data_IF_235403988777
#
_entry.id   IF_235403988777
#
_cell.length_a   1.000
_cell.length_b   1.000
_cell.length_c   1.000
_cell.angle_alpha   90.00
_cell.angle_beta   90.00
_cell.angle_gamma   90.00
#
_symmetry.space_group_name_H-M   'P 1'
#
loop_
_entity.id
_entity.type
_entity.pdbx_description
1 polymer ?
#
# COMPACT_ATOMS: atom_id res chain seq x y z
N UNK A 1 -8.61 10.00 -7.30
CA UNK A 1 -9.60 9.67 -6.02
C UNK A 1 -10.46 10.87 -6.17
N UNK A 2 -11.47 11.29 -6.64
CA UNK A 2 -12.54 12.50 -6.64
C UNK A 2 -13.30 12.77 -5.70
N UNK A 3 -13.78 13.74 -4.85
CA UNK A 3 -14.19 13.91 -3.64
C UNK A 3 -15.45 13.16 -3.10
N UNK A 4 -16.61 13.09 -4.27
CA UNK A 4 -17.40 12.40 -4.45
C UNK A 4 -17.26 10.62 -4.57
N UNK A 5 -16.29 10.26 -4.99
CA UNK A 5 -15.81 8.78 -4.66
C UNK A 5 -15.54 8.82 -3.90
N UNK A 6 -14.77 9.22 -2.74
CA UNK A 6 -14.34 9.21 -1.52
C UNK A 6 -15.54 9.40 -0.42
N UNK A 7 -16.58 10.01 -0.70
CA UNK A 7 -17.62 10.64 -0.07
C UNK A 7 -18.59 8.82 -0.51
N UNK A 8 -19.13 8.50 -1.48
CA UNK A 8 -19.74 7.44 -1.72
C UNK A 8 -19.20 5.91 -1.33
N UNK A 9 -17.85 5.74 -1.16
CA UNK A 9 -17.16 4.83 -0.62
C UNK A 9 -16.96 4.63 0.86
N UNK A 10 -17.40 6.32 1.38
CA UNK A 10 -17.41 6.52 2.50
C UNK A 10 -18.67 5.95 3.46
N UNK A 11 -19.85 6.39 2.76
CA UNK A 11 -21.13 6.04 3.38
C UNK A 11 -21.28 4.30 3.05
N UNK A 12 -20.78 3.73 1.85
CA UNK A 12 -21.14 2.34 1.44
C UNK A 12 -19.85 1.65 2.92
N UNK A 13 -19.12 1.79 3.10
CA UNK A 13 -18.06 1.53 4.71
C UNK A 13 -19.32 1.64 5.47
N UNK A 14 -19.87 2.61 6.21
CA UNK A 14 -20.74 2.84 7.23
C UNK A 14 -21.78 2.03 6.78
N UNK A 15 -22.67 1.48 5.76
CA UNK A 15 -23.95 0.89 5.76
C UNK A 15 -23.59 -0.36 5.85
N UNK A 16 -22.24 -0.72 5.38
CA UNK A 16 -21.70 -2.05 6.01
C UNK A 16 -21.33 -2.41 7.13
N UNK A 17 -20.81 -1.62 7.65
CA UNK A 17 -20.78 -1.11 8.96
C UNK A 17 -21.87 -1.58 10.19
N UNK A 18 -23.16 -0.81 9.64
CA UNK A 18 -24.21 -0.82 10.16
C UNK A 18 -25.08 -2.02 10.19
N UNK A 19 -24.56 -3.30 9.90
CA UNK A 19 -24.89 -4.52 9.41
C UNK A 19 -24.05 -5.55 10.01
N UNK A 20 -23.15 -4.85 10.71
CA UNK A 20 -22.16 -6.42 11.32
C UNK A 20 -22.83 -6.20 12.46
N UNK A 21 -22.31 -7.43 13.04
CA UNK A 21 -22.56 -7.69 14.79
C UNK A 21 -21.06 -7.37 15.06
N UNK A 22 -21.07 -7.18 16.18
CA UNK A 22 -19.53 -6.60 17.14
C UNK A 22 -18.82 -7.92 16.88
N UNK A 23 -18.97 -9.09 16.70
CA UNK A 23 -18.38 -9.66 16.60
C UNK A 23 -17.53 -9.80 15.08
N UNK A 24 -18.65 -9.28 14.61
CA UNK A 24 -17.51 -9.21 12.93
C UNK A 24 -17.30 -7.95 12.59
N UNK A 25 -17.33 -6.70 13.40
CA UNK A 25 -16.68 -5.62 13.64
C UNK A 25 -15.35 -6.09 14.02
N UNK A 26 -15.23 -6.58 15.24
CA UNK A 26 -14.10 -6.36 15.59
C UNK A 26 -13.04 -7.69 14.56
N UNK A 27 -13.85 -8.31 14.28
CA UNK A 27 -13.07 -9.74 13.06
C UNK A 27 -12.16 -8.54 11.68
N UNK A 28 -13.19 -7.17 11.52
CA UNK A 28 -12.29 -6.73 10.59
C UNK A 28 -11.48 -5.81 10.69
N UNK A 29 -11.27 -5.65 12.26
CA UNK A 29 -10.18 -4.58 12.67
C UNK A 29 -8.13 -5.66 12.96
N UNK A 30 -8.56 -6.80 12.65
CA UNK A 30 -7.40 -7.39 12.62
C UNK A 30 -6.88 -7.48 10.98
N UNK A 31 -5.09 -7.52 11.08
CA UNK A 31 -3.93 -7.43 9.89
C UNK A 31 -4.82 -8.41 8.69
N UNK A 32 -5.41 -9.53 9.16
CA UNK A 32 -6.20 -10.42 8.53
C UNK A 32 -7.86 -10.72 8.41
N UNK A 33 -8.23 -9.85 7.94
CA UNK A 33 -9.95 -9.15 8.37
C UNK A 33 -10.72 -10.93 7.41
N UNK A 34 -11.38 -11.29 8.39
CA UNK A 34 -12.38 -12.42 7.79
C UNK A 34 -13.23 -11.95 7.03
N UNK A 35 -13.60 -13.00 6.49
CA UNK A 35 -15.00 -13.25 5.15
C UNK A 35 -16.06 -12.88 6.31
N UNK A 36 -16.58 -12.00 5.51
CA UNK A 36 -18.72 -12.29 6.14
C UNK A 36 -19.64 -12.62 4.68
N UNK A 37 -19.60 -13.93 4.79
CA UNK A 37 -20.75 -13.95 3.37
C UNK A 37 -21.69 -13.60 3.46
N UNK A 38 -22.71 -13.38 4.26
CA UNK A 38 -23.43 -12.52 4.53
C UNK A 38 -24.35 -11.51 3.76
N UNK A 39 -22.58 -10.50 3.83
CA UNK A 39 -22.30 -9.28 3.42
C UNK A 39 -21.97 -9.01 2.15
N UNK A 40 -21.24 -10.34 1.47
CA UNK A 40 -20.72 -10.31 0.25
C UNK A 40 -19.57 -9.88 0.93
N UNK A 41 -18.75 -9.96 1.98
CA UNK A 41 -17.33 -9.07 2.13
C UNK A 41 -16.38 -10.41 2.18
N UNK A 42 -15.36 -10.46 1.17
CA UNK A 42 -14.25 -10.93 0.95
C UNK A 42 -13.24 -11.14 2.26
N UNK A 43 -12.72 -11.86 2.90
CA UNK A 43 -11.40 -11.98 3.13
C UNK A 43 -10.11 -11.03 2.84
N UNK A 44 -9.40 -10.18 3.62
CA UNK A 44 -8.56 -9.83 2.83
C UNK A 44 -7.18 -9.55 3.97
N UNK A 45 -6.06 -9.39 3.83
CA UNK A 45 -4.85 -9.44 4.55
C UNK A 45 -4.59 -8.04 4.26
N UNK A 46 -4.35 -6.85 5.27
CA UNK A 46 -4.09 -5.97 4.98
C UNK A 46 -2.13 -5.20 4.95
N UNK A 47 -1.86 -6.57 5.20
CA UNK A 47 -0.49 -6.69 5.57
C UNK A 47 0.72 -6.79 3.96
N UNK A 48 0.59 -5.93 2.97
CA UNK A 48 1.33 -5.88 1.82
C UNK A 48 2.74 -5.01 1.79
N UNK A 49 3.46 -5.59 1.41
CA UNK A 49 4.55 -4.60 1.05
C UNK A 49 5.37 -3.86 -0.41
N UNK A 50 5.37 -2.66 -0.34
CA UNK A 50 5.82 -2.47 -1.65
C UNK A 50 6.80 -0.74 -1.56
N UNK A 51 7.78 -1.52 -0.68
CA UNK A 51 8.96 -0.25 -0.56
C UNK A 51 9.53 0.34 -1.89
N UNK A 52 10.19 -0.67 -2.50
CA UNK A 52 10.99 -0.95 -3.62
C UNK A 52 10.61 -1.83 -4.52
N UNK A 53 9.78 -2.45 -4.27
CA UNK A 53 8.82 -3.68 -5.09
C UNK A 53 8.23 -4.57 -4.67
N UNK A 54 7.10 -5.29 -5.21
CA UNK A 54 6.25 -6.08 -4.77
C UNK A 54 6.99 -7.12 -3.31
N UNK A 55 6.89 -6.86 -2.35
CA UNK A 55 7.61 -8.05 -1.75
C UNK A 55 6.68 -9.00 -0.85
N UNK A 56 7.56 -10.40 -1.23
CA UNK A 56 6.93 -11.61 -0.27
C UNK A 56 6.02 -12.22 -1.16
N UNK A 57 5.96 -11.76 -2.44
CA UNK A 57 4.46 -12.34 -3.40
C UNK A 57 5.38 -13.04 -4.45
N UNK A 58 6.23 -13.61 -4.78
CA UNK A 58 6.28 -14.28 -5.21
C UNK A 58 8.01 -13.43 -6.29
N UNK A 59 7.98 -14.19 -7.33
CA UNK A 59 9.27 -12.73 -8.24
C UNK A 59 8.23 -11.62 -8.92
N UNK A 60 8.85 -10.48 -8.33
CA UNK A 60 8.66 -8.97 -8.67
C UNK A 60 9.87 -8.17 -9.17
N UNK A 61 10.01 -7.30 -9.92
CA UNK A 61 11.15 -6.10 -10.13
C UNK A 61 11.38 -5.53 -8.56
N UNK A 62 12.70 -5.93 -8.99
CA UNK A 62 13.34 -4.74 -7.46
C UNK A 62 14.17 -3.58 -7.97
N UNK A 63 13.58 -2.68 -7.04
CA UNK A 63 14.04 -1.59 -7.03
C UNK A 63 15.48 -0.71 -6.18
N UNK A 64 15.79 0.08 -6.19
CA UNK A 64 17.04 0.47 -5.30
C UNK A 64 16.01 0.81 -4.16
N UNK A 65 16.67 1.02 -2.59
CA UNK A 65 16.18 1.11 -1.22
C UNK A 65 15.68 2.59 -1.28
N UNK A 66 14.75 3.16 -0.60
CA UNK A 66 14.38 4.79 -0.57
C UNK A 66 15.52 5.65 -0.90
N UNK A 67 15.94 5.10 0.38
CA UNK A 67 17.65 6.27 0.55
C UNK A 67 18.59 6.21 -0.70
N UNK A 68 18.81 5.75 -1.62
CA UNK A 68 19.51 5.42 -3.02
C UNK A 68 18.66 6.08 -3.58
N UNK A 69 17.07 5.60 -3.90
CA UNK A 69 16.40 6.55 -5.29
C UNK A 69 16.33 8.15 -4.69
N UNK A 70 16.25 7.78 -3.57
CA UNK A 70 16.23 9.53 -3.14
C UNK A 70 17.47 10.66 -3.35
N UNK A 71 18.90 9.61 -3.33
CA UNK A 71 19.98 10.42 -3.84
C UNK A 71 19.85 10.73 -5.44
N UNK A 72 18.90 10.15 -6.25
CA UNK A 72 18.80 10.42 -7.25
C UNK A 72 18.20 12.06 -7.53
N UNK A 73 17.48 12.54 -6.71
CA UNK A 73 16.70 13.62 -6.64
C UNK A 73 16.06 13.77 -8.13
N UNK A 74 15.23 12.77 -8.99
CA UNK A 74 14.56 12.75 -9.58
C UNK A 74 13.17 12.27 -9.23
N UNK A 75 12.49 12.75 -8.84
CA UNK A 75 11.08 12.73 -8.73
C UNK A 75 9.96 11.75 -9.80
N UNK A 76 10.56 12.45 -10.89
CA UNK A 76 9.79 11.44 -12.15
C UNK A 76 10.29 10.01 -12.26
N UNK A 77 11.67 9.32 -11.51
CA UNK A 77 11.91 8.30 -11.90
C UNK A 77 11.37 7.74 -10.92
N UNK A 78 11.43 8.52 -9.17
CA UNK A 78 10.78 7.73 -8.43
C UNK A 78 9.02 7.29 -8.37
N UNK A 79 8.65 8.27 -9.35
CA UNK A 79 6.83 7.90 -9.73
C UNK A 79 6.74 7.06 -10.56
N UNK A 80 7.48 6.75 -11.54
CA UNK A 80 7.95 5.93 -12.59
C UNK A 80 7.68 4.66 -12.06
N UNK A 81 8.86 4.34 -10.43
CA UNK A 81 9.06 2.73 -9.84
C UNK A 81 8.13 2.75 -9.16
N UNK A 82 7.29 3.71 -8.85
CA UNK A 82 5.92 3.25 -8.02
C UNK A 82 5.04 2.81 -8.53
N UNK A 83 4.85 3.19 -10.02
CA UNK A 83 3.76 2.77 -11.49
C UNK A 83 3.88 1.85 -11.72
N UNK A 84 5.21 1.38 -11.79
CA UNK A 84 5.59 -0.10 -12.07
C UNK A 84 5.00 -1.08 -10.81
N UNK A 85 5.75 -0.80 -9.78
CA UNK A 85 5.45 -1.57 -8.85
C UNK A 85 3.47 -1.93 -8.08
N UNK A 86 3.00 -0.71 -8.68
CA UNK A 86 1.53 -0.33 -8.51
C UNK A 86 1.22 -1.30 -9.39
N UNK A 87 1.52 -1.67 -10.69
CA UNK A 87 1.07 -2.52 -11.81
C UNK A 87 1.29 -4.01 -11.22
N UNK A 88 2.56 -4.19 -11.35
CA UNK A 88 2.81 -5.57 -10.47
C UNK A 88 2.26 -6.17 -9.32
N UNK A 89 1.86 -5.33 -8.34
CA UNK A 89 0.48 -5.27 -6.85
C UNK A 89 -0.42 -5.89 -7.95
N UNK A 90 -0.57 -5.17 -8.43
CA UNK A 90 -2.27 -5.36 -9.05
C UNK A 90 -2.37 -6.64 -9.48
N UNK A 91 -1.72 -7.03 -10.55
CA UNK A 91 -1.70 -8.29 -11.26
C UNK A 91 -1.45 -9.49 -10.88
N UNK A 92 -0.40 -9.55 -9.70
CA UNK A 92 -0.47 -10.24 -8.65
C UNK A 92 -1.67 -10.76 -7.73
N UNK A 93 -2.25 -9.46 -7.03
CA UNK A 93 -3.51 -9.17 -6.64
C UNK A 93 -4.38 -9.97 -7.44
N UNK A 94 -4.81 -9.57 -8.47
CA UNK A 94 -5.60 -10.26 -9.47
C UNK A 94 -5.73 -11.85 -9.69
N UNK A 95 -4.47 -12.43 -9.91
CA UNK A 95 -4.16 -13.85 -10.05
C UNK A 95 -4.42 -14.54 -8.52
N UNK A 96 -3.89 -13.67 -7.60
CA UNK A 96 -4.59 -14.33 -5.93
C UNK A 96 -5.91 -14.43 -6.20
N UNK A 97 -6.64 -13.66 -6.78
CA UNK A 97 -8.17 -13.43 -6.13
C UNK A 97 -9.14 -14.50 -7.23
N UNK A 98 -8.30 -14.92 -7.98
CA UNK A 98 -9.03 -15.41 -9.51
C UNK A 98 -8.65 -17.55 -8.35
N UNK A 99 -7.41 -16.99 -8.07
CA UNK A 99 -6.90 -18.69 -7.13
C UNK A 99 -7.58 -18.43 -5.86
N UNK A 100 -8.63 -17.40 -4.94
CA UNK A 100 -9.21 -17.29 -3.88
C UNK A 100 -7.93 -17.57 -2.61
N UNK A 101 -6.77 -17.12 -2.97
CA UNK A 101 -5.78 -16.88 -1.91
C UNK A 101 -5.94 -15.57 -1.56
N UNK A 102 -6.09 -15.64 -0.18
CA UNK A 102 -6.66 -14.22 0.87
C UNK A 102 -4.98 -14.11 1.65
N UNK A 103 -3.87 -14.91 1.33
CA UNK A 103 -3.02 -14.86 2.31
C UNK A 103 -2.00 -13.63 2.27
N UNK A 104 -1.23 -13.60 3.38
CA UNK A 104 -0.65 -12.16 3.75
C UNK A 104 0.37 -11.85 2.66
N UNK A 105 0.99 -10.81 2.12
CA UNK A 105 1.50 -10.19 0.90
C UNK A 105 0.35 -10.09 -0.44
N UNK A 106 -1.03 -10.68 -0.03
CA UNK A 106 -1.51 -10.79 -1.79
C UNK A 106 -2.72 -10.08 -1.98
N UNK A 107 -2.86 -8.44 -1.11
CA UNK A 107 -3.22 -7.35 -0.93
C UNK A 107 -3.22 -6.10 -1.66
N UNK A 108 -3.59 -4.95 -1.83
CA UNK A 108 -3.40 -4.11 -2.67
C UNK A 108 -3.11 -2.99 -1.19
N UNK A 109 -3.31 -3.02 -0.35
CA UNK A 109 -2.75 -2.13 0.43
C UNK A 109 -1.16 -2.15 1.01
N UNK A 110 -0.26 -1.40 0.40
CA UNK A 110 0.87 -1.55 0.31
C UNK A 110 1.39 -0.79 1.52
N UNK A 111 2.08 -0.91 2.45
CA UNK A 111 2.88 -0.29 3.82
C UNK A 111 4.16 0.91 3.09
N UNK A 112 3.43 1.55 2.05
CA UNK A 112 5.17 2.27 1.35
C UNK A 112 4.02 3.41 1.04
N UNK A 113 4.65 4.37 0.55
CA UNK A 113 6.17 4.65 1.25
C UNK A 113 6.29 5.01 2.56
N UNK A 114 7.82 4.39 3.45
CA UNK A 114 8.10 5.28 4.76
C UNK A 114 8.28 6.78 4.59
N UNK A 115 6.97 7.57 5.21
CA UNK A 115 7.43 9.06 4.94
C UNK A 115 7.83 9.47 6.57
N UNK A 116 9.18 9.04 6.86
CA UNK A 116 9.71 9.40 8.07
C UNK A 116 11.34 10.12 8.17
N UNK A 117 11.98 11.06 8.84
CA UNK A 117 13.23 11.95 8.62
C UNK A 117 14.33 10.88 9.41
N UNK A 118 14.88 10.80 8.66
CA UNK A 118 16.25 10.24 9.51
C UNK A 118 17.27 10.59 10.09
N UNK A 119 16.60 10.83 11.32
CA UNK A 119 16.92 11.66 12.28
C UNK A 119 18.72 10.88 13.28
N UNK A 120 18.95 9.46 13.05
CA UNK A 120 19.86 9.25 13.80
C UNK A 120 20.07 7.88 13.28
N UNK A 121 21.75 8.05 13.07
CA UNK A 121 22.63 7.16 12.28
C UNK A 121 22.49 5.79 12.24
N UNK A 122 21.95 5.39 14.15
CA UNK A 122 21.56 4.36 14.51
C UNK A 122 20.44 3.59 14.15
N UNK A 123 19.72 4.38 14.01
CA UNK A 123 18.14 3.44 13.29
C UNK A 123 18.37 2.53 12.24
N UNK A 124 18.19 1.50 12.58
CA UNK A 124 18.18 0.25 11.23
C UNK A 124 17.75 0.50 10.45
N UNK A 125 16.42 1.25 10.44
CA UNK A 125 15.42 1.47 8.93
C UNK A 125 15.50 2.61 8.31
N UNK A 126 16.32 3.24 8.77
CA UNK A 126 17.37 4.22 7.88
C UNK A 126 17.56 5.04 6.52
N UNK A 127 17.83 3.85 5.75
CA UNK A 127 17.79 3.30 4.58
C UNK A 127 16.02 3.59 3.96
N UNK A 128 15.05 2.80 4.69
CA UNK A 128 13.84 3.00 4.07
C UNK A 128 13.11 4.39 4.01
N UNK A 129 13.64 5.10 4.42
CA UNK A 129 13.35 6.51 4.17
C UNK A 129 13.70 7.07 2.77
N UNK A 130 13.61 8.69 2.55
CA UNK A 130 14.17 9.40 1.57
C UNK A 130 15.21 10.01 1.97
N UNK A 131 15.52 10.18 3.40
CA UNK A 131 16.73 11.15 4.11
C UNK A 131 15.88 12.02 5.03
N UNK A 132 17.04 12.78 5.71
CA UNK A 132 16.96 13.65 7.05
C UNK A 132 16.23 14.92 5.91
N UNK A 133 16.36 15.14 5.15
CA UNK A 133 15.91 16.84 4.64
C UNK A 133 14.07 16.42 4.33
N UNK A 134 13.14 17.63 4.95
CA UNK A 134 11.74 17.02 4.92
C UNK A 134 11.08 17.23 3.70
N UNK A 135 12.05 18.59 2.54
CA UNK A 135 11.55 18.52 1.76
C UNK A 135 11.65 18.14 0.55
N UNK A 136 12.95 17.35 0.35
CA UNK A 136 13.05 15.84 -0.39
C UNK A 136 12.38 14.88 -0.37
N UNK A 137 12.11 14.44 1.15
CA UNK A 137 11.35 13.77 0.99
C UNK A 137 9.71 13.71 1.13
N UNK A 138 9.18 14.98 1.14
CA UNK A 138 7.41 15.69 0.73
C UNK A 138 7.84 15.50 -0.83
N UNK A 139 8.54 16.03 -1.51
CA UNK A 139 8.64 15.78 -2.76
C UNK A 139 9.16 14.41 -3.32
N UNK A 140 9.23 13.67 -3.16
CA UNK A 140 9.71 12.66 -3.72
C UNK A 140 8.80 11.10 -2.61
N UNK A 141 8.13 12.05 -1.65
CA UNK A 141 7.20 10.77 -1.40
C UNK A 141 5.77 11.02 -1.72
N UNK A 142 5.06 12.59 -2.47
CA UNK A 142 3.99 13.07 -3.15
C UNK A 142 4.18 11.74 -4.74
N UNK A 143 5.19 12.12 -5.20
CA UNK A 143 5.84 11.32 -6.24
C UNK A 143 5.32 9.84 -6.68
N UNK A 144 6.21 9.12 -5.25
CA UNK A 144 5.82 7.99 -5.03
C UNK A 144 4.17 6.86 -4.66
N UNK A 145 3.68 7.84 -3.73
CA UNK A 145 2.20 8.01 -3.71
C UNK A 145 1.62 8.30 -5.25
N UNK A 146 1.40 9.37 -5.96
CA UNK A 146 1.33 9.28 -6.78
C UNK A 146 1.41 7.70 -8.20
N UNK A 147 2.48 7.90 -8.17
CA UNK A 147 2.87 6.00 -8.64
C UNK A 147 1.85 5.04 -8.50
N UNK A 148 2.27 4.94 -6.76
CA UNK A 148 1.25 3.69 -6.57
C UNK A 148 -0.48 3.57 -6.68
N UNK A 149 -0.36 5.25 -6.36
CA UNK A 149 -2.50 4.82 -6.42
C UNK A 149 -2.82 4.77 -7.97
N UNK A 150 -1.74 5.46 -9.25
CA UNK A 150 -2.04 5.93 -10.51
C UNK A 150 -3.45 6.99 -10.83
N UNK A 151 -3.77 6.93 -12.19
CA UNK A 151 -4.66 8.23 -12.40
C UNK A 151 -5.95 7.39 -12.40
N UNK A 152 -6.77 6.87 -11.27
CA UNK A 152 -8.22 5.98 -11.48
C UNK A 152 -8.72 7.37 -10.40
#
# INVERSE_FOLDING_TARGET
>A
MTEENYSQHKRNGERLANQMSLIELVSQMRNSSKAIERLNIKQYNWWNEGLHGVARAGVATVFPQAICMASSFDADAVKRCADIISTEARAKFNESQQNKDYSIYKGLTLWSPNINIFRDPRWGRGHETYGEDPYLTSVLGCAFIEGIQGDN
#
